data_IF_882139332076
#
_entry.id   IF_882139332076
#
_cell.length_a   1.000
_cell.length_b   1.000
_cell.length_c   1.000
_cell.angle_alpha   90.00
_cell.angle_beta   90.00
_cell.angle_gamma   90.00
#
_symmetry.space_group_name_H-M   'P 1'
#
loop_
_entity.id
_entity.type
_entity.pdbx_description
1 polymer ?
#
# COMPACT_ATOMS: atom_id res chain seq x y z
N UNK A 1 -17.80 -6.58 -25.18
CA UNK A 1 -16.61 -6.30 -24.77
C UNK A 1 -15.80 -6.62 -25.50
N UNK A 2 -14.69 -6.07 -26.06
CA UNK A 2 -13.65 -5.68 -26.84
C UNK A 2 -12.53 -6.55 -26.07
N UNK A 3 -11.42 -7.16 -27.18
CA UNK A 3 -10.41 -7.78 -26.02
C UNK A 3 -9.55 -6.22 -26.15
N UNK A 4 -9.76 -5.76 -26.68
CA UNK A 4 -8.67 -4.11 -26.31
C UNK A 4 -9.27 -2.98 -24.67
N UNK A 5 -10.64 -2.98 -24.74
CA UNK A 5 -11.47 -2.70 -23.26
C UNK A 5 -11.18 -3.69 -22.17
N UNK A 6 -11.04 -5.03 -22.66
CA UNK A 6 -10.46 -5.67 -21.60
C UNK A 6 -9.24 -5.70 -21.03
N UNK A 7 -8.24 -5.43 -21.89
CA UNK A 7 -7.04 -5.47 -21.43
C UNK A 7 -6.58 -3.82 -20.63
N UNK A 8 -7.50 -2.94 -21.48
CA UNK A 8 -7.39 -2.03 -20.50
C UNK A 8 -7.39 -2.10 -19.28
N UNK A 9 -8.86 -2.11 -18.73
CA UNK A 9 -9.41 -2.66 -17.51
C UNK A 9 -8.66 -3.03 -17.07
N UNK A 10 -8.07 -4.36 -17.24
CA UNK A 10 -7.04 -5.05 -16.64
C UNK A 10 -5.64 -3.91 -16.08
N UNK A 11 -5.21 -3.14 -17.03
CA UNK A 11 -4.36 -2.36 -17.01
C UNK A 11 -4.64 -1.39 -15.56
N UNK A 12 -5.86 -1.03 -15.76
CA UNK A 12 -6.23 0.19 -15.08
C UNK A 12 -6.56 -1.02 -13.70
N UNK A 13 -6.92 -1.82 -13.43
CA UNK A 13 -6.79 -2.48 -11.94
C UNK A 13 -5.44 -2.96 -11.45
N UNK A 14 -4.54 -3.51 -12.49
CA UNK A 14 -3.22 -3.42 -12.22
C UNK A 14 -2.45 -2.18 -11.44
N UNK A 15 -2.64 -0.74 -12.05
CA UNK A 15 -2.32 0.41 -11.50
C UNK A 15 -2.82 0.64 -10.33
N UNK A 16 -4.11 0.57 -10.26
CA UNK A 16 -5.06 0.72 -9.14
C UNK A 16 -4.15 -0.49 -7.42
N UNK A 17 -4.39 -1.86 -8.18
CA UNK A 17 -3.57 -2.74 -6.94
C UNK A 17 -2.08 -2.24 -6.55
N UNK A 18 -1.00 -1.96 -7.82
CA UNK A 18 0.20 -1.16 -7.36
C UNK A 18 0.32 -0.26 -6.45
N UNK A 19 -0.63 0.86 -6.80
CA UNK A 19 -1.05 2.15 -5.86
C UNK A 19 -1.56 1.70 -4.39
N UNK A 20 -2.78 0.79 -4.06
CA UNK A 20 -2.68 0.45 -2.66
C UNK A 20 -2.06 -0.55 -2.18
N UNK A 21 -1.09 -1.30 -3.45
CA UNK A 21 0.66 -2.17 -2.48
C UNK A 21 1.29 -0.72 -1.69
N UNK A 22 1.73 -0.02 -2.51
CA UNK A 22 2.18 1.05 -1.85
C UNK A 22 1.82 1.99 -0.75
N UNK A 23 0.55 2.19 -0.62
CA UNK A 23 0.03 3.03 0.12
C UNK A 23 -0.01 2.34 1.57
N UNK A 24 -0.61 0.86 1.52
CA UNK A 24 -0.11 -0.07 2.41
C UNK A 24 1.60 0.17 3.12
N UNK A 25 2.09 -0.35 2.16
CA UNK A 25 3.58 -0.51 2.52
C UNK A 25 3.96 0.92 3.41
N UNK A 26 3.75 1.87 3.00
CA UNK A 26 3.55 3.57 3.25
C UNK A 26 2.75 3.47 4.82
N UNK A 27 1.69 2.70 5.30
CA UNK A 27 1.23 3.07 6.65
C UNK A 27 2.02 1.68 7.09
N UNK A 28 2.47 0.72 6.59
CA UNK A 28 2.96 -0.46 7.57
C UNK A 28 4.46 0.19 7.93
N UNK A 29 5.02 0.93 7.36
CA UNK A 29 6.52 1.19 7.74
C UNK A 29 6.00 2.63 9.00
N UNK A 30 4.97 3.47 8.88
CA UNK A 30 4.40 4.73 9.82
C UNK A 30 4.31 3.78 10.81
N UNK A 31 3.56 2.88 11.44
CA UNK A 31 2.73 1.52 12.57
C UNK A 31 3.89 1.11 12.90
N UNK A 32 5.25 0.56 12.11
CA UNK A 32 6.35 -0.09 12.54
C UNK A 32 7.17 1.05 13.17
N UNK A 33 7.17 2.31 13.25
CA UNK A 33 7.96 3.90 13.29
C UNK A 33 7.30 4.26 14.75
N UNK A 34 5.78 3.99 15.18
CA UNK A 34 4.87 4.70 15.94
C UNK A 34 5.16 3.33 16.76
N UNK A 35 5.10 2.44 16.83
CA UNK A 35 5.24 1.19 18.13
C UNK A 35 6.98 1.09 18.55
N UNK A 36 7.86 1.24 17.39
CA UNK A 36 9.30 1.82 17.73
C UNK A 36 9.21 2.68 19.23
N UNK A 37 8.47 4.15 18.70
CA UNK A 37 8.75 5.12 19.58
C UNK A 37 8.02 5.08 20.72
N UNK A 38 6.87 3.96 20.57
CA UNK A 38 5.75 3.71 21.98
C UNK A 38 6.64 2.74 22.99
N UNK A 39 7.59 2.07 22.47
CA UNK A 39 8.02 1.08 23.27
C UNK A 39 9.32 2.00 23.60
N UNK A 40 10.10 2.94 22.59
CA UNK A 40 11.37 3.64 23.49
C UNK A 40 10.63 4.47 24.37
N UNK A 41 9.31 5.01 24.84
CA UNK A 41 8.71 5.51 25.31
C UNK A 41 8.52 4.96 26.68
N UNK A 42 7.84 3.95 26.72
CA UNK A 42 7.90 2.73 27.80
C UNK A 42 9.14 2.65 28.21
N UNK A 43 10.27 2.12 28.18
CA UNK A 43 11.71 1.94 27.98
C UNK A 43 12.49 3.00 29.13
N UNK A 44 12.11 4.48 28.58
CA UNK A 44 12.43 5.57 29.44
C UNK A 44 12.22 6.35 30.61
#
# INVERSE_FOLDING_TARGET
MTLIELKAQAYDILSNLEYLQKQLQEVNVKIAEQLKNDNAEVNS
#
